data_IF_524478764045
#
_entry.id   IF_524478764045
#
_cell.length_a   1.000
_cell.length_b   1.000
_cell.length_c   1.000
_cell.angle_alpha   90.00
_cell.angle_beta   90.00
_cell.angle_gamma   90.00
#
_symmetry.space_group_name_H-M   'P 1'
#
loop_
_entity.id
_entity.type
_entity.pdbx_description
1 polymer ?
#
# COMPACT_ATOMS: atom_id res chain seq x y z
N UNK A 1 -14.70 -11.70 11.15
CA UNK A 1 -13.51 -11.54 10.01
C UNK A 1 -13.68 -12.02 8.68
N UNK A 2 -14.43 -12.90 8.25
CA UNK A 2 -14.19 -13.06 6.05
C UNK A 2 -14.94 -11.70 5.46
N UNK A 3 -16.30 -11.31 6.05
CA UNK A 3 -16.92 -10.30 4.99
C UNK A 3 -16.30 -8.84 5.14
N UNK A 4 -15.69 -8.85 6.44
CA UNK A 4 -15.15 -7.68 6.80
C UNK A 4 -14.05 -7.56 5.83
N UNK A 5 -12.97 -8.83 6.23
CA UNK A 5 -11.83 -8.56 5.13
C UNK A 5 -11.94 -8.55 3.59
N UNK A 6 -13.10 -8.87 3.17
CA UNK A 6 -13.40 -8.98 1.80
C UNK A 6 -14.20 -7.54 0.99
N UNK A 7 -14.41 -6.99 2.36
CA UNK A 7 -15.65 -5.49 1.79
C UNK A 7 -13.85 -4.35 2.24
N UNK A 8 -13.21 -4.77 2.75
CA UNK A 8 -11.98 -3.93 2.72
C UNK A 8 -11.26 -3.95 1.72
N UNK A 9 -10.83 -5.55 1.17
CA UNK A 9 -10.36 -5.63 -0.19
C UNK A 9 -10.94 -5.08 -1.31
N UNK A 10 -12.04 -5.01 -1.42
CA UNK A 10 -12.46 -4.73 -2.72
C UNK A 10 -12.75 -3.20 -2.82
N UNK A 11 -13.01 -2.53 -1.56
CA UNK A 11 -12.96 -0.75 -1.36
C UNK A 11 -11.50 -0.87 -2.05
N UNK A 12 -10.58 -1.10 -1.39
CA UNK A 12 -8.42 -1.57 -1.56
C UNK A 12 -8.22 -1.58 -2.69
N UNK A 13 -9.11 -2.54 -3.53
CA UNK A 13 -8.88 -2.54 -5.05
C UNK A 13 -9.09 -1.78 -6.01
N UNK A 14 -10.36 -1.07 -5.68
CA UNK A 14 -10.26 0.15 -6.85
C UNK A 14 -9.84 1.21 -6.37
N UNK A 15 -10.01 1.48 -4.57
CA UNK A 15 -8.84 3.33 -4.63
C UNK A 15 -7.35 2.20 -5.25
N UNK A 16 -6.64 1.59 -5.35
CA UNK A 16 -5.69 0.92 -5.64
C UNK A 16 -5.35 0.98 -7.53
N UNK A 17 -6.94 0.82 -8.17
CA UNK A 17 -6.78 1.08 -9.03
C UNK A 17 -6.71 2.70 -9.87
N UNK A 18 -7.55 3.46 -8.88
CA UNK A 18 -7.39 4.89 -9.19
C UNK A 18 -6.32 5.53 -9.14
N UNK A 19 -5.21 5.03 -7.82
CA UNK A 19 -4.27 5.78 -7.31
C UNK A 19 -2.73 5.10 -8.50
N UNK A 20 -3.48 4.03 -9.20
CA UNK A 20 -1.99 3.40 -9.31
C UNK A 20 -2.06 4.13 -10.83
N UNK A 21 -3.42 4.48 -11.38
CA UNK A 21 -3.12 4.96 -12.56
C UNK A 21 -3.34 6.23 -12.67
N UNK A 22 -3.38 7.26 -11.30
CA UNK A 22 -2.98 8.29 -11.19
C UNK A 22 -1.35 8.98 -11.04
N UNK A 23 -1.02 7.53 -10.09
CA UNK A 23 0.42 7.81 -10.08
C UNK A 23 0.76 7.99 -12.15
N UNK A 24 0.77 6.78 -12.75
CA UNK A 24 1.27 6.72 -13.76
C UNK A 24 1.05 7.62 -15.08
N UNK A 25 -0.51 8.42 -14.91
CA UNK A 25 -0.10 9.62 -15.76
C UNK A 25 0.23 10.34 -14.94
N UNK A 26 0.87 10.71 -13.53
CA UNK A 26 1.55 11.88 -13.12
C UNK A 26 3.25 11.39 -13.58
N UNK A 27 3.66 10.63 -13.73
CA UNK A 27 4.55 10.27 -13.72
C UNK A 27 5.82 10.14 -15.49
N UNK A 28 4.23 10.52 -16.15
CA UNK A 28 4.27 10.47 -17.49
C UNK A 28 5.37 11.68 -18.01
N UNK A 29 6.41 11.47 -19.25
CA UNK A 29 6.77 12.28 -19.60
C UNK A 29 5.91 13.35 -20.47
N UNK A 30 5.88 14.44 -20.32
CA UNK A 30 4.71 15.72 -21.19
C UNK A 30 5.39 15.90 -22.48
N UNK A 31 6.42 15.39 -22.56
CA UNK A 31 7.47 16.48 -23.77
C UNK A 31 7.68 14.90 -24.62
N UNK A 32 7.08 13.70 -24.57
CA UNK A 32 7.08 12.75 -25.44
C UNK A 32 5.84 13.14 -26.37
N UNK A 33 5.72 12.91 -27.53
CA UNK A 33 4.45 12.62 -28.59
C UNK A 33 3.65 11.75 -28.32
N UNK A 34 3.82 11.12 -27.77
CA UNK A 34 3.05 10.16 -27.06
C UNK A 34 3.32 9.42 -25.61
N UNK A 35 2.76 10.14 -24.72
CA UNK A 35 2.82 9.83 -23.35
C UNK A 35 2.50 8.35 -23.13
N UNK A 36 2.93 7.58 -23.09
CA UNK A 36 3.31 6.40 -22.12
C UNK A 36 2.95 6.13 -20.75
N UNK A 37 1.48 5.85 -20.59
CA UNK A 37 1.00 5.90 -18.79
C UNK A 37 1.61 4.52 -18.08
N UNK A 38 2.01 3.58 -18.91
CA UNK A 38 3.23 2.42 -18.47
C UNK A 38 4.47 2.16 -18.54
N UNK A 39 5.22 2.04 -18.18
CA UNK A 39 6.70 0.80 -17.87
C UNK A 39 6.84 0.40 -19.81
N UNK A 40 7.73 0.68 -20.57
CA UNK A 40 8.39 0.03 -21.51
C UNK A 40 8.34 -2.16 -21.25
N UNK A 41 8.88 -1.85 -20.57
CA UNK A 41 9.30 -3.66 -19.89
C UNK A 41 7.45 -4.20 -19.51
N UNK A 42 6.62 -3.58 -19.28
CA UNK A 42 5.54 -3.93 -19.34
C UNK A 42 4.94 -4.18 -20.81
N UNK A 43 4.88 -3.03 -21.19
CA UNK A 43 4.47 -3.24 -22.82
C UNK A 43 5.10 -4.54 -23.52
N UNK A 44 6.51 -4.73 -23.31
CA UNK A 44 7.13 -5.57 -24.09
C UNK A 44 6.74 -7.29 -23.40
N UNK A 45 6.41 -6.95 -22.35
CA UNK A 45 5.52 -8.46 -21.86
C UNK A 45 4.63 -8.73 -21.80
N UNK A 46 3.62 -7.44 -22.40
CA UNK A 46 2.24 -7.42 -22.85
C UNK A 46 1.80 -7.73 -24.28
N UNK A 47 2.89 -6.91 -25.26
CA UNK A 47 2.28 -7.00 -26.51
C UNK A 47 2.05 -5.74 -26.95
N UNK A 48 1.38 -4.97 -26.00
CA UNK A 48 0.87 -4.15 -26.65
C UNK A 48 0.40 -3.02 -25.41
N UNK A 49 0.70 -1.33 -25.57
CA UNK A 49 0.39 -0.09 -24.90
C UNK A 49 -1.16 -0.29 -23.78
N UNK A 50 -2.00 -1.08 -24.64
CA UNK A 50 -3.35 -1.14 -23.95
C UNK A 50 -3.23 -2.46 -22.92
N UNK A 51 -2.81 -3.54 -23.35
CA UNK A 51 -2.71 -4.76 -22.59
C UNK A 51 -2.11 -4.40 -21.48
N UNK A 52 -0.72 -3.21 -21.54
CA UNK A 52 -0.14 -3.53 -20.89
C UNK A 52 -0.88 -2.38 -19.82
N UNK A 53 -1.68 -1.14 -19.89
CA UNK A 53 -2.67 -0.54 -18.94
C UNK A 53 -3.69 -1.28 -18.07
N UNK A 54 -4.03 -2.46 -19.08
CA UNK A 54 -5.60 -3.02 -18.28
C UNK A 54 -4.07 -3.96 -16.75
N UNK A 55 -3.44 -4.23 -17.71
CA UNK A 55 -2.79 -5.43 -16.50
C UNK A 55 -1.97 -4.47 -15.01
N UNK A 56 -1.66 -3.18 -15.70
CA UNK A 56 -0.82 -2.36 -14.50
C UNK A 56 -2.08 -1.71 -13.46
N UNK A 57 -3.37 -1.70 -14.00
CA UNK A 57 -4.61 -1.40 -13.36
C UNK A 57 -4.85 -2.05 -12.45
N UNK A 58 -4.55 -3.40 -13.25
CA UNK A 58 -5.30 -4.56 -12.05
C UNK A 58 -4.39 -4.83 -11.51
N UNK A 59 -3.23 -4.95 -11.67
CA UNK A 59 -2.09 -5.16 -10.42
C UNK A 59 -1.92 -4.10 -9.19
N UNK A 60 -2.06 -2.78 -9.60
CA UNK A 60 -2.69 -1.72 -8.94
C UNK A 60 -3.51 -1.79 -7.95
N UNK A 61 -4.96 -2.38 -8.64
CA UNK A 61 -6.06 -2.61 -7.29
C UNK A 61 -5.62 -4.45 -6.50
N UNK A 62 -4.85 -4.88 -7.64
CA UNK A 62 -4.41 -6.36 -6.42
C UNK A 62 -3.90 -5.87 -5.49
N UNK A 63 -2.72 -4.51 -5.38
CA UNK A 63 -1.68 -4.06 -4.06
C UNK A 63 -2.55 -3.31 -3.27
N UNK A 64 -3.51 -2.29 -3.57
CA UNK A 64 -4.39 -1.95 -2.99
C UNK A 64 -5.40 -2.71 -1.65
N UNK A 65 -5.84 -3.76 -2.29
CA UNK A 65 -6.76 -5.28 -2.52
C UNK A 65 -6.05 -5.44 -0.60
N UNK A 66 -4.65 -5.75 -0.85
CA UNK A 66 -3.76 -6.44 -0.09
C UNK A 66 -3.44 -5.75 1.19
N UNK A 67 -3.39 -4.33 0.43
CA UNK A 67 -3.17 -3.12 1.77
C UNK A 67 -4.28 -2.68 2.65
N UNK A 68 -5.77 -2.92 2.09
CA UNK A 68 -6.81 -2.98 2.54
C UNK A 68 -7.13 -3.96 3.46
N UNK A 69 -6.95 -4.87 3.11
CA UNK A 69 -7.38 -6.55 3.93
C UNK A 69 -6.41 -6.15 4.30
N UNK A 70 -5.11 -5.80 5.22
CA UNK A 70 -4.06 -5.94 6.11
C UNK A 70 -4.25 -4.94 7.30
N UNK A 71 -5.64 -4.09 6.94
CA UNK A 71 -5.96 -3.10 8.14
C UNK A 71 -6.51 -3.95 9.37
N UNK A 72 -7.12 -5.45 8.72
CA UNK A 72 -8.21 -6.43 9.82
C UNK A 72 -6.81 -6.63 10.72
N UNK A 73 -5.49 -6.33 10.82
CA UNK A 73 -4.31 -6.64 11.42
C UNK A 73 -4.90 -5.88 13.02
N UNK A 74 -5.05 -4.25 12.42
CA UNK A 74 -4.88 -3.30 13.57
C UNK A 74 -6.17 -3.46 14.10
N UNK A 75 -7.31 -4.63 13.99
CA UNK A 75 -9.02 -4.40 14.63
C UNK A 75 -8.47 -5.58 15.85
N UNK A 76 -9.04 -4.43 17.05
CA UNK A 76 -8.94 -5.17 18.38
C UNK A 76 -9.68 -6.34 18.62
N UNK A 77 -10.91 -6.36 17.64
CA UNK A 77 -12.26 -7.58 17.97
C UNK A 77 -11.80 -8.72 17.11
N UNK A 78 -11.20 -8.73 15.99
CA UNK A 78 -9.86 -9.84 15.18
C UNK A 78 -8.39 -9.70 16.10
N UNK A 79 -7.83 -9.01 16.43
CA UNK A 79 -6.78 -9.28 16.84
C UNK A 79 -6.40 -8.79 17.61
N UNK A 80 -6.17 -9.13 19.10
CA UNK A 80 -5.05 -9.11 20.41
C UNK A 80 -4.00 -8.29 20.22
N UNK A 81 -3.46 -7.79 19.19
CA UNK A 81 -1.85 -7.48 18.77
C UNK A 81 -1.42 -6.11 19.28
N UNK A 82 -0.38 -5.81 19.74
CA UNK A 82 -0.18 -4.23 20.15
C UNK A 82 0.46 -3.61 18.71
N UNK A 83 0.18 -2.41 18.75
CA UNK A 83 -0.03 -1.48 17.34
C UNK A 83 1.01 -1.51 16.47
N UNK A 84 2.46 -1.83 17.03
CA UNK A 84 4.02 -2.73 16.32
C UNK A 84 3.35 -3.99 15.92
N UNK A 85 2.74 -4.77 16.11
CA UNK A 85 2.94 -5.96 16.10
C UNK A 85 2.09 -6.03 14.41
N UNK A 86 0.66 -5.32 14.47
CA UNK A 86 0.19 -5.29 13.53
C UNK A 86 0.68 -4.58 12.63
N UNK A 87 1.42 -3.75 12.59
CA UNK A 87 2.20 -2.91 12.13
C UNK A 87 3.03 -3.49 10.51
N UNK A 88 4.03 -4.44 11.56
CA UNK A 88 4.99 -5.21 11.00
C UNK A 88 3.94 -6.25 10.10
N UNK A 89 3.29 -7.18 10.27
CA UNK A 89 2.50 -8.04 9.85
C UNK A 89 1.95 -7.69 8.25
N UNK A 90 1.46 -6.36 9.10
CA UNK A 90 0.48 -5.25 7.72
C UNK A 90 1.76 -5.16 6.82
N UNK A 91 2.68 -4.69 7.10
CA UNK A 91 3.77 -4.44 6.05
C UNK A 91 4.90 -5.65 5.49
N UNK A 92 4.77 -6.80 5.88
CA UNK A 92 5.12 -7.69 5.42
C UNK A 92 4.26 -8.11 4.20
N UNK A 93 2.80 -8.23 4.72
CA UNK A 93 1.69 -8.59 3.78
C UNK A 93 1.68 -7.61 2.51
N UNK A 94 1.93 -6.50 2.89
CA UNK A 94 2.27 -5.56 1.49
C UNK A 94 3.58 -5.46 0.90
N UNK A 95 4.30 -6.16 1.37
CA UNK A 95 5.61 -6.48 0.29
C UNK A 95 5.32 -7.99 -0.05
N UNK A 96 4.67 -8.95 0.35
CA UNK A 96 4.57 -10.14 -0.40
C UNK A 96 3.91 -9.79 -1.88
N UNK A 97 3.48 -8.81 -1.91
CA UNK A 97 2.49 -8.39 -3.14
C UNK A 97 3.14 -7.22 -3.90
N UNK A 98 3.88 -6.62 -3.26
CA UNK A 98 4.60 -5.12 -3.59
C UNK A 98 5.54 -5.66 -4.65
N UNK A 99 6.70 -6.53 -4.17
CA UNK A 99 7.80 -7.08 -4.83
C UNK A 99 7.55 -7.55 -6.17
N UNK A 100 6.85 -8.58 -6.42
CA UNK A 100 6.30 -9.06 -7.35
C UNK A 100 5.70 -8.05 -8.20
N UNK A 101 5.02 -7.45 -8.18
CA UNK A 101 4.21 -6.93 -9.02
C UNK A 101 5.26 -5.51 -9.77
N UNK A 102 5.96 -4.95 -8.40
CA UNK A 102 6.88 -4.14 -8.92
C UNK A 102 7.64 -4.51 -10.37
N UNK A 103 8.44 -5.61 -9.81
CA UNK A 103 9.27 -6.18 -10.56
C UNK A 103 8.62 -6.70 -12.11
N UNK A 104 7.48 -7.27 -12.00
CA UNK A 104 6.62 -7.88 -12.94
C UNK A 104 6.04 -6.34 -14.12
N UNK A 105 6.15 -5.52 -13.47
CA UNK A 105 5.08 -4.27 -13.91
C UNK A 105 6.41 -3.24 -14.50
N UNK A 106 7.82 -3.65 -14.32
CA UNK A 106 9.21 -2.92 -14.23
C UNK A 106 9.21 -1.36 -13.75
N UNK A 107 8.30 -1.79 -12.56
CA UNK A 107 8.36 -0.32 -11.57
C UNK A 107 10.18 -0.27 -11.08
N UNK A 108 10.55 -1.33 -10.54
CA UNK A 108 11.84 -1.74 -9.96
C UNK A 108 12.55 -2.63 -10.79
N UNK A 109 13.80 -2.21 -11.36
CA UNK A 109 14.65 -3.25 -12.17
C UNK A 109 14.35 -4.32 -11.44
N UNK A 110 15.04 -5.42 -12.19
CA UNK A 110 15.62 -6.84 -11.07
C UNK A 110 16.76 -6.78 -10.65
N UNK A 111 17.35 -6.07 -10.06
CA UNK A 111 18.69 -6.37 -9.79
C UNK A 111 18.87 -6.15 -8.46
N UNK A 112 19.52 -6.65 -7.57
CA UNK A 112 19.54 -6.58 -5.85
C UNK A 112 19.55 -5.70 -5.08
N UNK A 113 20.61 -4.81 -5.60
CA UNK A 113 20.48 -3.22 -5.28
C UNK A 113 19.19 -2.14 -5.77
N UNK A 114 18.91 -2.26 -6.55
CA UNK A 114 17.59 -2.06 -6.71
C UNK A 114 16.09 -1.79 -5.96
N UNK A 115 16.58 -3.45 -5.82
CA UNK A 115 15.30 -4.04 -4.94
C UNK A 115 15.68 -3.80 -3.71
N UNK A 116 16.78 -3.34 -3.23
CA UNK A 116 16.89 -3.33 -1.82
C UNK A 116 16.71 -1.55 -1.46
N UNK A 117 16.78 -0.77 -2.67
CA UNK A 117 16.84 0.43 -2.36
C UNK A 117 15.27 0.80 -2.35
N UNK A 118 14.01 -0.02 -3.26
CA UNK A 118 12.61 0.21 -3.54
C UNK A 118 12.06 -0.17 -2.01
N UNK A 119 12.67 -1.62 -1.47
CA UNK A 119 12.11 -2.03 -0.31
C UNK A 119 12.31 -1.01 0.83
N UNK A 120 13.62 -0.46 0.75
CA UNK A 120 13.79 0.60 1.78
C UNK A 120 13.23 1.96 1.71
N UNK A 121 12.62 2.29 0.59
CA UNK A 121 11.60 3.29 0.24
C UNK A 121 10.70 2.92 0.89
N UNK A 122 9.74 1.53 0.34
CA UNK A 122 8.45 1.36 1.25
C UNK A 122 8.67 1.16 2.40
N UNK A 123 9.70 0.62 3.18
CA UNK A 123 10.08 0.92 4.77
C UNK A 123 10.11 2.19 5.41
N UNK A 124 10.52 3.03 4.69
CA UNK A 124 10.76 4.71 5.31
C UNK A 124 8.91 5.25 5.67
N UNK A 125 8.61 4.90 4.21
CA UNK A 125 7.32 5.85 4.03
C UNK A 125 6.39 5.38 4.74
N UNK A 126 6.54 3.68 4.98
CA UNK A 126 5.29 3.25 6.03
C UNK A 126 5.83 3.44 7.25
N UNK A 127 6.91 3.28 7.86
CA UNK A 127 7.28 4.40 8.90
C UNK A 127 7.01 4.99 9.73
N UNK A 128 7.10 6.21 8.45
CA UNK A 128 7.20 7.48 8.78
C UNK A 128 5.31 7.60 8.92
N UNK A 129 4.27 6.95 8.43
CA UNK A 129 2.78 6.65 8.46
C UNK A 129 2.49 5.75 9.70
N UNK A 130 3.18 4.99 10.20
CA UNK A 130 3.10 4.73 11.25
C UNK A 130 3.14 5.08 12.49
N UNK A 131 4.78 6.20 12.63
CA UNK A 131 4.82 7.21 13.77
C UNK A 131 3.66 7.93 13.41
N UNK A 132 2.94 8.50 12.52
CA UNK A 132 2.04 9.30 12.65
C UNK A 132 1.42 8.95 13.73
N UNK A 133 0.25 7.85 13.22
CA UNK A 133 -0.47 6.89 14.17
C UNK A 133 -0.22 6.70 15.60
N UNK A 134 0.81 6.43 15.32
CA UNK A 134 1.23 5.87 16.96
C UNK A 134 1.41 7.49 18.13
N UNK A 135 1.59 8.34 17.28
CA UNK A 135 1.98 10.04 18.17
C UNK A 135 0.30 10.14 18.30
N UNK A 136 -0.51 10.03 16.98
CA UNK A 136 -2.25 9.94 17.23
C UNK A 136 -2.63 9.19 18.48
N UNK A 137 -2.48 8.13 18.39
CA UNK A 137 -3.23 7.07 19.55
C UNK A 137 -2.78 7.32 20.50
N UNK A 138 -1.24 7.63 20.99
CA UNK A 138 -0.50 7.89 22.01
C UNK A 138 -1.04 9.05 23.02
N UNK A 139 -1.77 10.33 22.12
CA UNK A 139 -2.61 11.31 22.40
C UNK A 139 -3.71 11.30 22.85
N UNK A 140 -4.41 10.32 22.38
CA UNK A 140 -5.68 9.93 22.35
C UNK A 140 -5.65 9.43 24.10
N UNK A 141 -4.90 8.72 23.98
CA UNK A 141 -4.60 7.48 25.47
C UNK A 141 -4.48 8.14 26.72
N UNK A 142 -3.01 9.24 26.65
CA UNK A 142 -3.41 10.38 27.27
C UNK A 142 -4.81 11.10 27.74
N UNK A 143 -5.34 11.57 26.63
CA UNK A 143 -6.23 12.28 27.19
C UNK A 143 -7.65 11.42 28.07
N UNK A 144 -7.66 10.52 27.21
CA UNK A 144 -8.62 9.36 27.86
C UNK A 144 -8.67 8.83 29.57
N UNK A 145 -7.32 9.04 29.64
CA UNK A 145 -6.76 8.64 30.92
C UNK A 145 -7.01 9.49 32.11
N UNK A 146 -6.58 11.26 31.42
CA UNK A 146 -6.95 12.14 32.43
C UNK A 146 -8.22 12.27 32.40
N UNK A 147 -9.35 12.18 31.77
CA UNK A 147 -11.20 12.15 31.71
C UNK A 147 -11.51 11.13 32.94
N UNK A 148 -10.40 9.95 32.23
CA UNK A 148 -10.86 8.75 33.78
C UNK A 148 -10.47 9.38 34.99
N UNK A 149 -9.36 9.85 35.49
CA UNK A 149 -9.14 10.37 36.29
C UNK A 149 -9.77 11.43 37.21
N UNK A 150 -10.59 12.25 36.21
CA UNK A 150 -11.27 13.42 36.46
C UNK A 150 -12.75 12.93 37.34
N UNK A 151 -12.88 11.61 36.66
CA UNK A 151 -14.54 11.17 36.85
C UNK A 151 -14.77 10.58 37.97
N UNK A 152 -13.19 10.17 38.90
CA UNK A 152 -13.37 9.51 39.95
C UNK A 152 -13.35 9.91 40.86
N UNK A 153 -13.30 11.58 40.98
CA UNK A 153 -13.15 12.76 42.02
C UNK A 153 -14.66 13.01 42.26
#
# INVERSE_FOLDING_TARGET
MKKKVFKLALIGFFLGMLIGNLISYLSCDKSAQHPVIVSPVLVERTGSVRAAMIVNTLLSGLLGAAGMAGVIFHDPDEFDWGMTKAAVYHFLLIMVFNIPIALYCGWCPPDPVSILIWTGIMALSYFIVWLIMFLIYRKKTAELNELMKNNKE
#
